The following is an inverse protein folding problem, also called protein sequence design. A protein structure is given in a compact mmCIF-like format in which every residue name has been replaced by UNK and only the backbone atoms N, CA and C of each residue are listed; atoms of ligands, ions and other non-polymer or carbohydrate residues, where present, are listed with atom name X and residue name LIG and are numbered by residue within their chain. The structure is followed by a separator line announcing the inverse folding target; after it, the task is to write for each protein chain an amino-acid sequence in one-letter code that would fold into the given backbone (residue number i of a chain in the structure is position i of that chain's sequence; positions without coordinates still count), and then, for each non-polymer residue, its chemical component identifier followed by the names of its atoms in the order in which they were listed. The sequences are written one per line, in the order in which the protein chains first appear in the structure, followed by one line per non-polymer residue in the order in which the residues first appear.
data_IF_306390084048
#
_entry.id   IF_306390084048
#
_cell.length_a   1.000
_cell.length_b   1.000
_cell.length_c   1.000
_cell.angle_alpha   90.00
_cell.angle_beta   90.00
_cell.angle_gamma   90.00
#
_symmetry.space_group_name_H-M   'P 1'
#
loop_
_entity.id
_entity.type
_entity.pdbx_description
1 polymer ?
#
# COMPACT_ATOMS: atom_id res chain seq x y z
N UNK A 1 -5.04 19.11 -14.32
CA UNK A 1 -3.81 18.64 -13.04
C UNK A 1 -3.21 18.14 -13.71
N UNK A 2 -2.28 18.96 -13.47
CA UNK A 2 -0.37 18.52 -13.82
C UNK A 2 -0.25 17.29 -13.86
N UNK A 3 0.34 16.86 -15.06
CA UNK A 3 1.13 15.26 -15.32
C UNK A 3 2.07 15.13 -14.15
N UNK A 4 2.25 13.57 -14.15
CA UNK A 4 3.46 13.47 -13.56
C UNK A 4 4.87 13.79 -13.52
N UNK A 5 5.16 14.14 -14.44
CA UNK A 5 6.39 14.37 -14.80
C UNK A 5 6.25 16.15 -14.60
N UNK A 6 5.74 16.88 -14.85
CA UNK A 6 5.34 18.72 -14.06
C UNK A 6 5.29 18.51 -12.90
N UNK A 7 4.78 17.63 -11.90
CA UNK A 7 4.49 17.48 -10.35
C UNK A 7 5.78 17.06 -10.01
N UNK A 8 6.78 16.31 -10.73
CA UNK A 8 8.49 16.35 -10.47
C UNK A 8 9.40 17.03 -10.39
N UNK A 9 9.23 17.88 -12.03
CA UNK A 9 10.19 18.59 -12.19
C UNK A 9 9.82 19.99 -12.29
N UNK A 10 9.00 20.09 -11.64
CA UNK A 10 8.12 22.05 -10.88
C UNK A 10 7.79 22.67 -12.54
N UNK A 11 8.06 21.73 -13.64
CA UNK A 11 7.88 22.72 -15.05
C UNK A 11 7.59 21.80 -16.16
N UNK A 12 7.02 22.55 -16.86
CA UNK A 12 6.58 21.59 -18.34
C UNK A 12 7.50 20.87 -19.34
N UNK A 13 7.62 19.92 -20.07
CA UNK A 13 8.65 19.15 -20.82
C UNK A 13 8.42 19.76 -21.72
N UNK A 14 9.60 19.70 -22.85
CA UNK A 14 9.33 20.19 -24.20
C UNK A 14 9.31 18.87 -25.09
N UNK A 15 7.55 19.23 -25.45
CA UNK A 15 7.31 17.60 -26.58
C UNK A 15 6.89 18.51 -27.93
N UNK A 16 6.19 17.59 -28.73
CA UNK A 16 5.85 18.20 -29.98
C UNK A 16 4.77 19.25 -30.42
N UNK A 17 3.98 19.47 -29.09
CA UNK A 17 3.14 20.26 -28.68
C UNK A 17 3.46 21.92 -28.46
N UNK A 18 3.13 22.49 -28.84
CA UNK A 18 3.44 24.02 -28.83
C UNK A 18 3.53 24.57 -26.99
N UNK A 19 4.26 24.61 -26.31
CA UNK A 19 4.47 25.13 -24.89
C UNK A 19 5.17 26.40 -24.79
N UNK A 20 4.08 27.21 -24.19
CA UNK A 20 4.98 28.79 -24.02
C UNK A 20 6.39 28.90 -23.31
N UNK A 21 7.38 29.54 -22.91
CA UNK A 21 8.96 29.36 -22.88
C UNK A 21 8.63 29.23 -21.48
N UNK A 22 7.82 30.59 -20.77
CA UNK A 22 7.64 30.55 -19.00
C UNK A 22 7.63 29.07 -18.48
N UNK A 23 6.57 28.35 -19.63
CA UNK A 23 6.43 26.60 -18.40
C UNK A 23 7.27 26.14 -18.63
N UNK A 24 8.34 25.88 -18.93
CA UNK A 24 9.69 25.10 -19.30
C UNK A 24 10.48 25.62 -18.15
N UNK A 25 10.11 26.63 -17.36
CA UNK A 25 11.11 27.18 -16.52
C UNK A 25 10.59 26.32 -15.24
N UNK A 26 11.22 25.58 -14.26
CA UNK A 26 10.95 25.52 -12.69
C UNK A 26 10.88 25.87 -12.28
N UNK A 27 9.49 26.15 -11.67
CA UNK A 27 8.78 26.76 -10.56
C UNK A 27 8.14 25.35 -9.18
N UNK A 28 8.94 25.54 -8.15
CA UNK A 28 8.58 24.83 -7.27
C UNK A 28 7.91 25.92 -5.46
N UNK A 29 6.83 25.20 -5.69
CA UNK A 29 6.11 25.99 -4.64
C UNK A 29 5.66 24.82 -3.69
N UNK A 30 6.88 24.11 -3.23
CA UNK A 30 6.91 23.20 -2.14
C UNK A 30 5.37 23.30 -0.79
N UNK A 31 5.21 24.05 -0.51
CA UNK A 31 4.38 24.45 0.29
C UNK A 31 2.81 24.12 0.06
N UNK A 32 2.97 25.24 -1.59
CA UNK A 32 1.07 24.86 -1.77
C UNK A 32 1.19 23.75 -2.57
N UNK A 33 1.77 23.15 -3.18
CA UNK A 33 2.06 21.66 -3.39
C UNK A 33 1.64 20.53 -1.99
N UNK A 34 1.92 20.51 -1.58
CA UNK A 34 1.93 19.89 0.01
C UNK A 34 0.60 20.25 0.81
N UNK A 35 0.00 21.25 0.35
CA UNK A 35 -1.31 22.01 0.69
C UNK A 35 -2.68 21.34 -0.01
N UNK A 36 -1.75 21.39 -1.60
CA UNK A 36 -2.65 20.83 -3.12
C UNK A 36 -2.79 19.21 -2.22
N UNK A 37 -1.79 18.43 -2.18
CA UNK A 37 -1.51 16.93 -1.82
C UNK A 37 -2.71 16.56 -0.30
N UNK A 38 -2.61 17.36 0.45
CA UNK A 38 -2.96 17.19 1.42
C UNK A 38 -4.64 17.54 1.48
N UNK A 39 -5.23 18.51 0.58
CA UNK A 39 -6.88 18.31 0.37
C UNK A 39 -7.17 17.89 -0.68
N UNK A 40 -6.31 17.15 -1.53
CA UNK A 40 -6.81 15.88 -2.41
C UNK A 40 -6.60 14.72 -1.75
N UNK A 41 -5.97 14.08 -0.77
CA UNK A 41 -6.10 12.93 -0.05
C UNK A 41 -7.10 13.34 0.80
N UNK A 42 -7.28 14.17 2.23
CA UNK A 42 -8.54 14.37 2.59
C UNK A 42 -10.01 14.22 1.80
N UNK A 43 -9.94 14.43 0.19
CA UNK A 43 -11.77 14.26 -0.25
C UNK A 43 -11.17 12.97 -0.65
N UNK A 44 -10.43 12.15 -1.32
CA UNK A 44 -9.86 10.81 -1.64
C UNK A 44 -10.56 10.23 -0.48
N UNK A 45 -10.08 10.20 0.87
CA UNK A 45 -10.87 9.55 1.73
C UNK A 45 -11.75 9.65 2.15
N UNK A 46 -12.37 10.60 2.31
CA UNK A 46 -13.88 10.57 2.37
C UNK A 46 -14.76 10.06 1.21
N UNK A 47 -14.44 10.24 0.07
CA UNK A 47 -15.00 9.12 -0.78
C UNK A 47 -14.79 7.75 -0.83
N UNK A 48 -13.66 7.30 -0.89
CA UNK A 48 -13.38 6.14 -0.43
C UNK A 48 -13.89 4.95 0.87
N UNK A 49 -13.86 6.06 1.88
CA UNK A 49 -14.41 5.59 2.90
C UNK A 49 -16.04 5.88 3.03
N UNK A 50 -16.70 6.14 2.46
CA UNK A 50 -18.37 6.33 2.41
C UNK A 50 -18.90 5.19 2.71
N UNK A 51 -18.98 3.90 2.20
CA UNK A 51 -19.33 3.05 2.55
C UNK A 51 -17.92 1.85 3.27
N UNK A 52 -17.34 2.07 3.81
CA UNK A 52 -16.48 1.35 4.46
C UNK A 52 -17.07 0.98 6.22
N UNK A 53 -16.89 -0.15 6.24
CA UNK A 53 -17.09 -0.77 7.57
C UNK A 53 -16.12 -1.14 8.58
N UNK A 54 -16.53 -0.61 9.80
CA UNK A 54 -15.24 -1.11 10.94
C UNK A 54 -15.24 -2.52 10.87
N UNK A 55 -14.12 -2.89 10.63
CA UNK A 55 -13.43 -4.35 10.44
C UNK A 55 -13.60 -4.84 11.79
N UNK A 56 -13.60 -6.18 12.84
CA UNK A 56 -13.14 -6.27 13.38
C UNK A 56 -11.79 -6.40 14.02
N UNK A 57 -11.34 -6.23 15.51
CA UNK A 57 -9.91 -6.20 15.55
C UNK A 57 -8.95 -7.90 15.38
N UNK A 58 -8.43 -8.25 15.05
CA UNK A 58 -8.00 -9.73 15.28
C UNK A 58 -6.62 -9.52 16.09
N UNK A 59 -7.08 -10.48 16.87
CA UNK A 59 -6.27 -10.57 17.64
C UNK A 59 -4.96 -11.91 17.64
N UNK A 60 -4.28 -11.67 18.97
CA UNK A 60 -3.53 -13.01 18.37
C UNK A 60 -3.95 -14.05 18.94
N UNK A 61 -3.06 -14.97 18.35
CA UNK A 61 -3.76 -16.86 17.84
C UNK A 61 -5.06 -16.82 17.38
N UNK A 62 -5.80 -15.60 16.76
CA UNK A 62 -7.09 -16.00 16.24
C UNK A 62 -7.11 -17.00 14.78
N UNK A 63 -8.22 -17.90 14.89
CA UNK A 63 -7.55 -18.57 12.79
C UNK A 63 -8.35 -17.66 12.42
N UNK A 64 -7.65 -17.70 11.24
CA UNK A 64 -7.63 -16.60 10.04
C UNK A 64 -7.68 -16.99 8.74
N UNK A 65 -8.86 -16.93 7.91
CA UNK A 65 -8.40 -17.58 6.36
C UNK A 65 -7.71 -16.37 5.72
N UNK A 66 -6.56 -16.49 5.03
CA UNK A 66 -5.97 -15.82 4.47
C UNK A 66 -5.48 -15.93 3.07
N UNK A 67 -5.29 -15.51 2.05
CA UNK A 67 -4.51 -15.37 0.72
C UNK A 67 -3.75 -14.73 0.08
N UNK A 68 -2.44 -15.41 -0.13
CA UNK A 68 -1.34 -14.85 -0.33
C UNK A 68 -1.32 -14.19 -2.00
N UNK A 69 -1.43 -14.93 -2.86
CA UNK A 69 -1.74 -14.05 -4.38
C UNK A 69 -3.25 -14.13 -4.73
N UNK A 70 -4.02 -13.81 -5.33
CA UNK A 70 -5.35 -13.34 -6.19
C UNK A 70 -5.82 -14.61 -6.58
N UNK A 71 -4.85 -15.32 -7.28
CA UNK A 71 -4.98 -16.67 -7.93
C UNK A 71 -5.42 -17.60 -7.02
N UNK A 72 -4.47 -17.83 -6.04
CA UNK A 72 -4.58 -19.16 -5.00
C UNK A 72 -5.42 -19.46 -4.12
N UNK A 73 -5.99 -20.57 -3.71
CA UNK A 73 -6.64 -20.96 -2.87
C UNK A 73 -6.91 -20.23 -1.86
N UNK A 74 -7.54 -20.02 -0.56
CA UNK A 74 -7.53 -19.46 0.42
C UNK A 74 -6.96 -20.46 1.48
N UNK A 75 -6.19 -20.33 2.39
CA UNK A 75 -5.48 -20.62 3.70
C UNK A 75 -5.45 -20.23 4.86
N UNK A 76 -6.16 -21.43 5.56
CA UNK A 76 -6.19 -21.46 7.10
C UNK A 76 -4.48 -21.23 7.96
N UNK A 77 -4.99 -20.41 8.49
CA UNK A 77 -3.65 -20.22 9.56
C UNK A 77 -3.59 -19.04 11.00
N UNK A 78 -2.89 -18.71 11.66
CA UNK A 78 -3.14 -18.38 13.19
C UNK A 78 -2.11 -17.35 13.24
N UNK A 79 -2.55 -16.29 12.97
CA UNK A 79 -1.99 -14.90 14.00
C UNK A 79 -0.84 -14.94 14.77
N UNK A 80 0.39 -14.53 14.67
CA UNK A 80 0.87 -14.93 15.82
C UNK A 80 1.06 -13.22 16.42
N UNK A 81 1.08 -12.72 15.33
CA UNK A 81 1.19 -10.96 16.37
C UNK A 81 0.69 -9.96 15.53
N UNK A 82 -0.01 -8.58 15.91
CA UNK A 82 -0.40 -7.34 14.99
C UNK A 82 0.92 -6.66 14.80
N UNK A 83 0.89 -6.67 13.50
CA UNK A 83 1.89 -5.90 12.82
C UNK A 83 1.94 -4.19 13.31
N UNK A 84 3.45 -3.84 12.74
CA UNK A 84 3.69 -2.20 12.87
C UNK A 84 2.70 -1.20 12.48
N UNK A 85 2.02 -1.97 11.47
CA UNK A 85 1.14 -1.04 10.71
C UNK A 85 -0.10 -1.63 10.81
N UNK A 86 -0.95 -0.54 10.81
CA UNK A 86 -2.52 -1.45 11.18
C UNK A 86 -2.99 -1.88 10.07
N UNK A 87 -3.80 -3.02 10.48
CA UNK A 87 -4.07 -4.07 9.86
C UNK A 87 -2.90 -5.18 9.12
N UNK A 88 -1.58 -5.06 9.79
CA UNK A 88 -1.01 -6.01 9.43
C UNK A 88 -0.95 -7.16 10.45
N UNK A 89 -0.66 -8.09 10.22
CA UNK A 89 -0.57 -9.35 10.40
C UNK A 89 1.01 -10.23 10.20
N UNK A 90 0.94 -11.05 11.39
CA UNK A 90 2.19 -11.75 11.53
C UNK A 90 1.90 -13.23 11.66
N UNK A 91 2.11 -14.27 10.76
CA UNK A 91 1.38 -15.59 10.98
C UNK A 91 3.07 -16.61 11.13
N UNK A 92 2.41 -17.76 11.52
CA UNK A 92 3.30 -19.31 11.95
C UNK A 92 3.54 -19.67 10.18
N UNK A 93 4.46 -19.65 9.75
CA UNK A 93 4.58 -20.71 8.83
C UNK A 93 4.59 -21.71 9.53
N UNK A 94 3.53 -22.73 8.93
CA UNK A 94 3.57 -24.16 9.31
C UNK A 94 5.32 -24.85 9.28
N UNK A 95 5.82 -25.35 9.71
CA UNK A 95 6.98 -25.45 9.12
C UNK A 95 7.13 -27.18 8.92
N UNK A 96 6.95 -27.10 7.16
CA UNK A 96 7.27 -28.12 6.11
C UNK A 96 8.07 -27.66 5.51
N UNK A 97 9.08 -28.16 5.39
CA UNK A 97 10.34 -28.03 4.77
C UNK A 97 11.58 -26.73 4.01
N UNK A 98 12.68 -26.96 4.48
CA UNK A 98 13.52 -25.79 4.16
C UNK A 98 13.99 -25.38 3.19
N UNK A 99 12.85 -24.31 2.21
CA UNK A 99 13.13 -23.96 1.07
C UNK A 99 13.89 -22.52 1.35
N UNK A 100 15.58 -23.60 0.94
CA UNK A 100 16.00 -21.80 0.51
C UNK A 100 15.97 -21.30 -0.97
N UNK A 101 15.89 -20.36 -1.16
CA UNK A 101 15.29 -19.87 -2.38
C UNK A 101 16.30 -18.76 -2.55
N UNK A 102 17.47 -18.97 -3.26
CA UNK A 102 18.60 -18.27 -3.17
C UNK A 102 17.83 -17.09 -4.63
N UNK A 103 17.71 -15.83 -4.18
CA UNK A 103 17.71 -14.65 -5.48
C UNK A 103 18.51 -13.35 -4.66
N UNK A 104 19.22 -13.11 -4.88
CA UNK A 104 19.88 -11.72 -4.52
C UNK A 104 18.70 -10.90 -4.93
N UNK A 105 18.65 -10.01 -3.46
CA UNK A 105 18.30 -8.89 -3.37
C UNK A 105 18.68 -8.59 -2.72
N UNK A 106 19.78 -7.52 -2.47
CA UNK A 106 20.36 -6.44 -0.99
C UNK A 106 19.26 -5.53 -0.88
N UNK A 107 18.29 -5.47 -0.34
CA UNK A 107 17.25 -4.48 0.41
C UNK A 107 17.11 -4.96 1.95
N UNK A 108 18.08 -4.14 3.19
CA UNK A 108 17.87 -4.52 4.38
C UNK A 108 16.01 -4.22 5.14
N UNK A 109 15.69 -5.17 4.97
CA UNK A 109 14.23 -4.68 5.80
C UNK A 109 13.53 -6.34 6.36
N UNK A 110 14.43 -6.92 7.41
CA UNK A 110 13.84 -8.11 7.99
C UNK A 110 12.77 -7.88 8.69
N UNK A 111 11.99 -9.52 8.25
CA UNK A 111 10.31 -9.59 8.49
C UNK A 111 9.71 -9.00 7.19
N UNK A 112 9.27 -10.00 6.89
CA UNK A 112 7.84 -10.02 5.58
C UNK A 112 6.80 -9.08 6.10
N UNK A 113 6.87 -7.78 5.59
CA UNK A 113 5.01 -8.15 6.09
C UNK A 113 4.35 -7.89 4.59
N UNK A 114 3.41 -8.75 4.90
CA UNK A 114 2.83 -9.38 3.89
C UNK A 114 1.50 -8.49 3.55
N UNK A 115 0.99 -7.71 2.98
CA UNK A 115 -0.63 -7.00 3.02
C UNK A 115 -1.36 -8.18 2.62
N UNK A 116 -2.07 -8.74 3.41
CA UNK A 116 -2.74 -9.95 2.70
C UNK A 116 -4.00 -9.11 3.13
N UNK A 117 -5.23 -10.08 2.46
CA UNK A 117 -6.14 -9.78 2.76
C UNK A 117 -6.53 -11.34 3.84
N UNK A 118 -7.22 -10.56 4.49
CA UNK A 118 -8.52 -11.51 5.69
C UNK A 118 -9.33 -11.43 5.51
N UNK A 119 -9.83 -12.31 5.35
CA UNK A 119 -11.35 -12.63 5.63
C UNK A 119 -11.71 -13.61 7.10
N UNK A 120 -12.73 -12.80 7.84
CA UNK A 120 -12.76 -13.36 9.17
C UNK A 120 -13.88 -14.14 8.68
N UNK A 121 -14.28 -15.89 8.71
CA UNK A 121 -15.22 -16.42 8.69
C UNK A 121 -15.69 -16.44 10.14
N UNK A 122 -17.59 -15.87 9.66
CA UNK A 122 -18.65 -15.90 10.59
C UNK A 122 -19.02 -17.07 10.89
N UNK A 123 -18.71 -18.13 11.69
CA UNK A 123 -19.06 -19.53 12.04
C UNK A 123 -20.74 -19.05 12.52
N UNK A 124 -21.30 -19.26 11.62
CA UNK A 124 -22.81 -19.59 12.35
C UNK A 124 -23.43 -20.60 13.13
#
# INVERSE_FOLDING_TARGET
MPSPAELLMGRKLRTFLPSHPGQLKPTFDVERAREALRKRQIIQNKYANKHATVLPVLHQNAKVWFKHKMKEPWKQGTIIQVGPQPRSYIKKKKKERKEVFSGETDFPFDKTTLRMIIHVGQEL
#
